data_IF_245114976827
#
_entry.id   IF_245114976827
#
_cell.length_a   1.000
_cell.length_b   1.000
_cell.length_c   1.000
_cell.angle_alpha   90.00
_cell.angle_beta   90.00
_cell.angle_gamma   90.00
#
_symmetry.space_group_name_H-M   'P 1'
#
loop_
_entity.id
_entity.type
_entity.pdbx_description
1 polymer ?
#
# COMPACT_ATOMS: atom_id res chain seq x y z
N UNK A 1 -7.20 -1.76 -18.74
CA UNK A 1 -6.96 -0.87 -17.28
C UNK A 1 -5.48 -1.11 -17.17
N UNK A 2 -4.69 0.21 -16.63
CA UNK A 2 -3.41 -0.05 -16.09
C UNK A 2 -2.91 -0.90 -15.03
N UNK A 3 -1.70 -1.66 -14.72
CA UNK A 3 -1.44 -2.71 -13.87
C UNK A 3 -1.25 -1.36 -12.60
N UNK A 4 -1.22 -1.78 -11.81
CA UNK A 4 -0.69 -1.47 -10.37
C UNK A 4 0.31 -1.80 -9.56
N UNK A 5 0.64 -1.34 -8.79
CA UNK A 5 1.60 -2.33 -8.26
C UNK A 5 1.69 -1.51 -6.52
N UNK A 6 1.06 -2.83 -5.65
CA UNK A 6 1.21 -1.94 -4.20
C UNK A 6 2.49 -2.43 -3.44
N UNK A 7 3.18 -1.92 -3.44
CA UNK A 7 4.41 -2.29 -2.31
C UNK A 7 4.57 -2.00 -1.04
N UNK A 8 5.00 -3.03 -0.77
CA UNK A 8 4.89 -2.95 0.95
C UNK A 8 6.19 -3.56 1.68
N UNK A 9 6.72 -2.36 2.45
CA UNK A 9 8.06 -2.25 2.91
C UNK A 9 7.83 -3.63 4.06
N UNK A 10 8.87 -4.54 3.70
CA UNK A 10 8.42 -6.23 4.65
C UNK A 10 9.42 -5.88 6.00
N UNK A 11 10.10 -4.81 6.23
CA UNK A 11 11.01 -4.67 7.37
C UNK A 11 10.63 -3.83 8.24
N UNK A 12 9.55 -2.95 8.13
CA UNK A 12 8.87 -1.96 8.93
C UNK A 12 8.38 -2.77 10.06
N UNK A 13 8.66 -2.37 11.64
CA UNK A 13 7.96 -2.86 12.93
C UNK A 13 7.11 -1.49 13.21
N UNK A 14 6.08 -1.54 13.93
CA UNK A 14 5.12 -0.38 14.04
C UNK A 14 5.89 0.41 15.64
N UNK A 15 6.42 -0.81 16.48
CA UNK A 15 7.00 -0.80 17.35
C UNK A 15 8.68 -0.72 17.42
N UNK A 16 9.29 0.28 18.50
CA UNK A 16 10.58 0.22 18.79
C UNK A 16 11.11 -1.08 19.72
N UNK A 17 10.18 -1.44 20.29
CA UNK A 17 9.90 -2.59 21.41
C UNK A 17 9.88 -3.97 20.70
N UNK A 18 9.34 -4.11 19.48
CA UNK A 18 9.34 -5.35 18.95
C UNK A 18 10.42 -6.13 19.06
N UNK A 19 9.64 -7.29 20.04
CA UNK A 19 10.41 -8.79 19.67
C UNK A 19 11.77 -9.25 19.48
N UNK A 20 12.47 -9.65 20.17
CA UNK A 20 13.43 -10.27 19.24
C UNK A 20 12.97 -11.93 18.38
N UNK A 21 13.29 -12.02 17.30
CA UNK A 21 12.83 -13.60 17.09
C UNK A 21 11.22 -12.91 16.14
N UNK A 22 10.65 -12.57 16.64
CA UNK A 22 9.47 -11.75 15.93
C UNK A 22 9.57 -11.38 14.30
N UNK A 23 8.68 -11.89 13.22
CA UNK A 23 8.56 -11.40 11.86
C UNK A 23 8.32 -9.93 12.18
N UNK A 24 8.78 -9.43 11.39
CA UNK A 24 8.93 -7.72 11.31
C UNK A 24 6.69 -7.08 11.18
N UNK A 25 6.42 -6.50 11.38
CA UNK A 25 4.73 -6.06 11.57
C UNK A 25 4.76 -6.01 9.83
N UNK A 26 5.73 -5.32 8.74
CA UNK A 26 5.36 -5.60 7.72
C UNK A 26 5.47 -6.76 6.52
N UNK A 27 6.15 -7.93 7.62
CA UNK A 27 6.18 -9.06 7.06
C UNK A 27 4.71 -10.16 7.23
N UNK A 28 4.66 -9.52 8.40
CA UNK A 28 2.56 -9.90 8.94
C UNK A 28 1.71 -9.51 7.77
N UNK A 29 1.96 -8.04 7.51
CA UNK A 29 1.21 -7.85 6.61
C UNK A 29 1.25 -8.04 5.35
N UNK A 30 2.19 -8.25 4.97
CA UNK A 30 2.46 -8.59 3.39
C UNK A 30 2.34 -10.39 3.20
N UNK A 31 1.87 -11.25 4.24
CA UNK A 31 1.68 -12.56 4.64
C UNK A 31 -0.15 -12.29 4.60
N UNK A 32 -0.58 -11.64 5.15
CA UNK A 32 -2.21 -11.42 5.15
C UNK A 32 -2.78 -11.20 4.00
N UNK A 33 -1.76 -10.29 3.14
CA UNK A 33 -2.55 -9.60 1.78
C UNK A 33 -2.08 -10.52 0.58
N UNK A 34 -0.51 -11.34 0.66
CA UNK A 34 -0.49 -12.52 0.29
C UNK A 34 -1.65 -13.63 0.40
N UNK A 35 -2.19 -14.23 1.37
CA UNK A 35 -3.66 -14.86 1.89
C UNK A 35 -4.66 -14.20 0.92
N UNK A 36 -4.80 -13.19 1.51
CA UNK A 36 -6.47 -12.45 0.77
C UNK A 36 -6.16 -12.34 -0.59
N UNK A 37 -5.44 -12.13 -0.76
CA UNK A 37 -5.44 -11.88 -2.79
C UNK A 37 -5.79 -13.18 -3.51
N UNK A 38 -5.03 -14.30 -2.81
CA UNK A 38 -4.85 -15.48 -3.61
C UNK A 38 -6.36 -16.35 -3.58
N UNK A 39 -7.50 -15.34 -2.85
CA UNK A 39 -9.02 -15.47 -2.75
C UNK A 39 -9.56 -14.92 -3.98
N UNK A 40 -8.96 -13.94 -4.52
CA UNK A 40 -9.55 -13.32 -5.53
C UNK A 40 -9.07 -12.62 -7.04
N UNK A 41 -9.26 -13.72 -7.49
CA UNK A 41 -8.71 -14.04 -8.81
C UNK A 41 -8.77 -12.50 -9.81
N UNK A 42 -9.64 -12.12 -9.56
CA UNK A 42 -10.71 -10.80 -10.18
C UNK A 42 -9.45 -9.34 -9.93
N UNK A 43 -8.54 -9.84 -9.18
CA UNK A 43 -7.49 -8.56 -8.73
C UNK A 43 -6.77 -8.60 -9.88
N UNK A 44 -6.25 -9.60 -11.01
CA UNK A 44 -5.28 -9.55 -12.17
C UNK A 44 -4.68 -8.42 -12.17
N UNK A 45 -4.87 -6.92 -12.40
CA UNK A 45 -4.12 -5.66 -12.61
C UNK A 45 -3.91 -5.21 -11.44
N UNK A 46 -3.62 -5.57 -10.23
CA UNK A 46 -2.84 -5.48 -9.22
C UNK A 46 -1.66 -6.47 -8.84
N UNK A 47 -0.42 -5.64 -8.66
CA UNK A 47 1.30 -6.27 -8.21
C UNK A 47 1.36 -6.21 -6.96
N UNK A 48 1.38 -7.24 -5.72
CA UNK A 48 1.78 -7.51 -4.67
C UNK A 48 3.24 -7.35 -4.74
N UNK A 49 3.92 -6.85 -4.51
CA UNK A 49 5.06 -6.56 -4.41
C UNK A 49 5.76 -6.16 -3.05
N UNK A 50 6.77 -7.30 -2.38
CA UNK A 50 7.55 -6.45 -1.06
C UNK A 50 8.97 -5.54 -1.85
N UNK A 51 8.87 -4.79 -0.42
CA UNK A 51 10.50 -4.03 -0.79
C UNK A 51 10.94 -3.99 1.02
N UNK A 52 12.17 -3.23 0.61
CA UNK A 52 12.92 -2.85 1.57
C UNK A 52 12.45 -1.61 2.09
N UNK A 53 13.19 -0.96 3.29
CA UNK A 53 12.61 0.28 4.05
C UNK A 53 12.18 0.94 3.04
N UNK A 54 11.00 1.91 2.88
CA UNK A 54 10.17 3.02 2.14
C UNK A 54 10.55 4.01 3.54
N UNK A 55 11.89 4.61 4.13
CA UNK A 55 12.23 5.55 5.01
C UNK A 55 10.60 6.49 5.96
N UNK A 56 10.02 5.58 6.33
CA UNK A 56 8.98 5.95 7.30
C UNK A 56 8.91 5.13 8.58
N UNK A 57 9.54 4.42 9.01
CA UNK A 57 9.86 3.50 10.00
C UNK A 57 9.22 3.58 11.11
N UNK A 58 9.13 5.11 11.78
CA UNK A 58 8.86 5.49 12.90
C UNK A 58 7.67 5.57 12.71
N UNK A 59 6.86 5.07 11.58
CA UNK A 59 5.38 4.83 11.27
C UNK A 59 4.97 3.56 10.74
N UNK A 60 5.32 2.49 10.84
CA UNK A 60 5.35 1.35 10.91
C UNK A 60 3.77 0.90 10.69
N UNK A 61 3.00 -0.06 9.90
CA UNK A 61 3.30 -0.54 8.85
C UNK A 61 3.53 0.61 7.70
N UNK A 62 4.15 0.55 6.28
CA UNK A 62 4.15 1.73 5.57
C UNK A 62 4.47 0.66 4.02
N UNK A 63 3.29 1.45 3.19
CA UNK A 63 2.78 1.10 1.92
C UNK A 63 2.73 1.91 1.13
N UNK A 64 3.45 1.31 -0.41
CA UNK A 64 2.48 2.59 -1.66
C UNK A 64 2.23 1.92 -2.66
N UNK A 65 0.95 2.90 -3.02
CA UNK A 65 0.09 2.38 -4.30
C UNK A 65 1.04 3.41 -5.27
N UNK A 66 1.32 2.60 -6.48
CA UNK A 66 1.56 3.23 -7.87
C UNK A 66 1.28 2.68 -8.67
N UNK A 67 1.39 3.22 -10.14
CA UNK A 67 0.97 2.73 -11.42
C UNK A 67 1.44 4.12 -12.28
N UNK A 68 1.59 3.44 -13.71
CA UNK A 68 2.19 4.52 -14.60
C UNK A 68 1.20 5.99 -14.89
N UNK A 69 1.27 7.01 -14.78
CA UNK A 69 1.19 8.32 -15.13
C UNK A 69 -0.03 8.40 -13.94
N UNK A 70 -0.18 7.81 -12.98
CA UNK A 70 -1.20 8.15 -11.84
C UNK A 70 -0.27 8.84 -10.51
N UNK A 71 -1.03 9.55 -9.34
CA UNK A 71 -0.16 9.60 -8.53
C UNK A 71 0.49 8.39 -7.57
N UNK A 72 1.03 8.47 -6.56
CA UNK A 72 1.90 7.23 -6.00
C UNK A 72 1.23 7.93 -4.46
N UNK A 73 0.51 7.04 -3.64
CA UNK A 73 -0.09 7.18 -2.82
C UNK A 73 1.25 6.50 -1.41
N UNK A 74 1.55 6.76 -0.26
CA UNK A 74 2.00 6.38 0.33
C UNK A 74 1.29 6.30 1.95
N UNK A 75 1.01 5.58 2.31
CA UNK A 75 0.42 4.98 3.56
C UNK A 75 1.45 4.61 4.77
N UNK A 76 1.05 5.31 5.76
CA UNK A 76 2.18 5.10 7.12
C UNK A 76 0.88 4.88 7.93
N UNK A 77 1.99 4.16 9.11
CA UNK A 77 1.10 4.01 10.46
C UNK A 77 -0.18 2.88 10.52
N UNK A 78 0.06 1.77 9.40
CA UNK A 78 -1.08 1.23 8.96
C UNK A 78 -0.98 -0.49 9.98
N UNK A 79 -2.07 -0.30 10.21
CA UNK A 79 -2.18 -1.43 11.39
C UNK A 79 -2.07 -2.85 11.07
N UNK A 80 -1.89 -4.03 10.88
CA UNK A 80 -1.13 -5.02 10.36
C UNK A 80 -2.61 -5.60 9.84
N UNK A 81 -3.72 -5.45 10.29
CA UNK A 81 -5.13 -6.26 10.17
C UNK A 81 -5.77 -5.49 9.05
N UNK A 82 -5.28 -4.53 8.27
CA UNK A 82 -5.35 -3.39 7.38
C UNK A 82 -5.69 -4.31 5.99
N UNK A 83 -5.16 -5.46 5.66
CA UNK A 83 -4.99 -5.77 4.54
C UNK A 83 -6.53 -5.99 3.75
N UNK A 84 -7.53 -6.59 4.16
CA UNK A 84 -8.82 -6.17 3.48
C UNK A 84 -9.10 -4.39 2.83
N UNK A 85 -8.80 -3.89 3.94
CA UNK A 85 -8.74 -1.96 3.38
C UNK A 85 -8.05 -2.10 2.23
N UNK A 86 -6.76 -2.48 2.43
CA UNK A 86 -5.72 -1.91 1.56
C UNK A 86 -5.91 -2.50 0.40
N UNK A 87 -6.04 -4.15 -0.11
CA UNK A 87 -7.03 -4.36 -1.42
C UNK A 87 -8.08 -3.66 -1.65
N UNK A 88 -9.36 -2.91 -1.07
CA UNK A 88 -10.10 -2.64 -1.37
C UNK A 88 -9.89 -1.59 -2.06
N UNK A 89 -8.97 -0.42 -1.39
CA UNK A 89 -8.12 0.74 -2.08
C UNK A 89 -7.40 0.54 -3.11
N UNK A 90 -6.28 -0.79 -3.12
CA UNK A 90 -6.00 -1.12 -4.41
C UNK A 90 -7.01 -1.09 -5.62
N UNK A 91 -7.67 -1.96 -6.03
CA UNK A 91 -8.67 -2.02 -6.34
C UNK A 91 -9.69 -1.07 -7.15
N UNK A 92 -9.92 0.43 -6.27
CA UNK A 92 -10.29 1.45 -6.81
C UNK A 92 -9.89 2.28 -7.57
N UNK A 93 -7.95 2.53 -6.63
CA UNK A 93 -6.56 2.94 -7.40
C UNK A 93 -6.41 2.30 -9.02
N UNK A 94 -6.43 0.73 -8.90
CA UNK A 94 -6.71 0.49 -10.49
C UNK A 94 -7.56 1.01 -11.15
N UNK A 95 -8.59 1.01 -11.13
CA UNK A 95 -10.22 1.25 -11.38
C UNK A 95 -10.39 2.73 -12.28
N UNK A 96 -9.35 3.36 -11.48
CA UNK A 96 -9.57 4.67 -11.52
C UNK A 96 -8.52 4.96 -12.73
N UNK A 97 -9.43 5.99 -13.75
CA UNK A 97 -8.24 6.58 -14.90
C UNK A 97 -7.12 7.39 -14.61
N UNK A 98 -7.48 8.21 -13.49
CA UNK A 98 -6.65 9.34 -12.98
C UNK A 98 -5.91 8.74 -11.67
N UNK A 99 -6.62 7.52 -11.07
CA UNK A 99 -5.72 7.34 -9.66
C UNK A 99 -5.96 8.74 -8.66
N UNK A 100 -6.73 9.39 -8.57
CA UNK A 100 -7.35 10.12 -7.80
C UNK A 100 -8.48 9.76 -7.22
N UNK A 101 -8.17 9.70 -6.15
CA UNK A 101 -9.47 8.34 -5.15
C UNK A 101 -9.96 9.88 -4.59
N UNK A 102 -11.12 10.06 -3.90
CA UNK A 102 -11.75 11.32 -2.81
C UNK A 102 -11.18 10.36 -1.72
N UNK A 103 -11.14 11.09 -0.49
CA UNK A 103 -10.77 10.82 0.90
C UNK A 103 -12.17 10.01 1.13
N UNK A 104 -13.19 10.21 0.72
CA UNK A 104 -14.36 9.78 1.63
C UNK A 104 -14.45 8.14 0.68
N UNK A 105 -14.00 8.33 -0.50
CA UNK A 105 -13.82 6.59 -0.59
C UNK A 105 -13.10 5.72 -0.40
N UNK A 106 -11.84 6.63 0.52
CA UNK A 106 -11.15 5.38 1.17
C UNK A 106 -11.84 4.50 2.39
N UNK A 107 -11.26 3.10 2.13
CA UNK A 107 -11.74 2.58 3.66
C UNK A 107 -11.61 3.14 4.59
N UNK A 108 -12.30 3.00 5.72
CA UNK A 108 -12.32 3.58 7.07
C UNK A 108 -11.06 3.40 7.49
N UNK A 109 -10.22 2.57 7.85
CA UNK A 109 -8.83 2.51 8.71
C UNK A 109 -7.84 3.21 7.73
N UNK A 110 -8.06 3.38 6.59
CA UNK A 110 -7.30 4.41 5.76
C UNK A 110 -6.87 5.48 5.83
N UNK A 111 -8.27 6.41 5.97
CA UNK A 111 -9.09 7.49 6.54
C UNK A 111 -7.90 8.52 7.36
N UNK A 112 -7.83 7.71 8.64
CA UNK A 112 -7.52 7.92 9.96
C UNK A 112 -5.66 8.42 9.92
N UNK A 113 -5.13 7.01 9.13
CA UNK A 113 -3.45 7.01 9.04
C UNK A 113 -3.02 7.61 7.89
N UNK A 114 -1.46 8.14 8.35
CA UNK A 114 -0.89 8.73 7.57
C UNK A 114 -0.56 8.90 6.05
N UNK A 115 -0.66 9.60 5.58
CA UNK A 115 -0.65 9.42 3.91
C UNK A 115 0.07 11.11 3.24
N UNK A 116 0.66 10.57 2.43
CA UNK A 116 1.22 10.75 0.99
C UNK A 116 1.14 10.89 0.27
N UNK A 117 0.66 12.07 -0.63
CA UNK A 117 0.36 11.64 -2.45
C UNK A 117 1.37 12.73 -3.11
N UNK A 118 2.20 11.64 -3.77
CA UNK A 118 3.42 11.88 -4.87
C UNK A 118 2.91 11.89 -6.39
N UNK A 119 3.09 13.09 -6.87
CA UNK A 119 2.15 13.87 -8.04
C UNK A 119 2.97 12.73 -9.08
N UNK A 120 2.38 12.39 -10.23
CA UNK A 120 2.90 11.71 -11.08
C UNK A 120 3.86 11.91 -11.90
N UNK A 121 5.29 11.62 -12.44
CA UNK A 121 6.02 11.89 -13.22
C UNK A 121 5.24 11.96 -14.87
N UNK A 122 4.59 12.95 -15.15
CA UNK A 122 4.56 13.60 -16.43
C UNK A 122 5.53 13.21 -17.38
N UNK A 123 6.14 12.97 -18.19
CA UNK A 123 7.13 12.84 -19.32
C UNK A 123 7.23 14.22 -19.49
N UNK A 124 8.11 15.01 -19.25
CA UNK A 124 8.22 16.27 -19.80
C UNK A 124 8.97 16.44 -21.14
N UNK A 125 8.67 16.55 -22.49
CA UNK A 125 9.05 16.59 -23.32
C UNK A 125 10.06 17.88 -23.87
N UNK A 126 11.40 18.03 -23.24
CA UNK A 126 12.45 18.94 -23.74
C UNK A 126 12.78 19.25 -25.05
#
# INVERSE_FOLDING_TARGET
>A
MTKSTLFICQSCCLSEDHPEGQPADGAILLKQLQTHFANHPESNNIRIQPVGCLWDCGRGCVVAFTAPRKPTYLFSTIPPESAPALLQFAQQYTNSQTGNIPPEKFPEILQEVAIAKIPAITRETF
#
